data_IF_039977982002
#
_entry.id   IF_039977982002
#
_cell.length_a   1.000
_cell.length_b   1.000
_cell.length_c   1.000
_cell.angle_alpha   90.00
_cell.angle_beta   90.00
_cell.angle_gamma   90.00
#
_symmetry.space_group_name_H-M   'P 1'
#
loop_
_entity.id
_entity.type
_entity.pdbx_description
1 polymer ?
#
# COMPACT_ATOMS: atom_id res chain seq x y z
N UNK A 1 -38.07 18.40 -6.24
CA UNK A 1 -37.15 17.28 -7.32
C UNK A 1 -36.91 16.11 -6.12
N UNK A 2 -37.16 14.87 -6.50
CA UNK A 2 -37.10 13.83 -5.61
C UNK A 2 -35.40 13.38 -5.34
N UNK A 3 -35.02 13.23 -4.57
CA UNK A 3 -33.27 13.40 -4.05
C UNK A 3 -32.94 11.92 -4.87
N UNK A 4 -31.78 11.86 -5.64
CA UNK A 4 -31.03 11.17 -6.26
C UNK A 4 -30.99 9.99 -5.33
N UNK A 5 -31.78 8.67 -5.47
CA UNK A 5 -30.97 7.60 -5.00
C UNK A 5 -29.28 7.66 -4.87
N UNK A 6 -29.15 7.08 -2.77
CA UNK A 6 -27.60 7.65 -2.56
C UNK A 6 -26.93 6.28 -3.28
N UNK A 7 -25.99 6.86 -3.66
CA UNK A 7 -24.77 5.56 -4.48
C UNK A 7 -24.41 4.61 -3.33
N UNK A 8 -24.74 2.89 -4.00
CA UNK A 8 -24.16 2.42 -3.46
C UNK A 8 -23.09 2.03 -3.20
N UNK A 9 -22.51 1.73 -1.64
CA UNK A 9 -20.98 2.01 -1.12
C UNK A 9 -20.45 3.10 -1.60
N UNK A 10 -21.41 4.08 -0.53
CA UNK A 10 -20.70 5.66 -0.58
C UNK A 10 -18.99 5.13 0.22
N UNK A 11 -19.23 4.55 1.32
CA UNK A 11 -17.65 4.47 2.41
C UNK A 11 -16.48 3.94 1.35
N UNK A 12 -16.99 3.50 0.22
CA UNK A 12 -15.88 3.03 -0.63
C UNK A 12 -15.14 3.96 -1.34
N UNK A 13 -16.07 5.15 -1.71
CA UNK A 13 -15.54 6.66 -2.51
C UNK A 13 -14.82 7.10 -1.44
N UNK A 14 -15.06 7.17 -0.56
CA UNK A 14 -14.32 7.80 0.67
C UNK A 14 -13.03 7.65 0.86
N UNK A 15 -12.57 6.20 0.38
CA UNK A 15 -11.32 5.43 0.90
C UNK A 15 -10.47 5.57 -0.33
N UNK A 16 -11.14 5.51 -1.43
CA UNK A 16 -10.52 5.11 -2.80
C UNK A 16 -11.40 5.83 -3.46
N UNK A 17 -10.93 7.58 -3.61
CA UNK A 17 -11.83 8.31 -4.78
C UNK A 17 -11.71 7.92 -6.01
N UNK A 18 -13.24 8.31 -6.69
CA UNK A 18 -13.07 7.79 -8.06
C UNK A 18 -13.83 6.57 -8.23
N UNK A 19 -14.13 5.47 -7.17
CA UNK A 19 -14.68 4.11 -6.99
C UNK A 19 -15.78 3.67 -7.97
N UNK A 20 -16.84 4.64 -7.38
CA UNK A 20 -18.61 4.79 -8.34
C UNK A 20 -18.40 5.21 -9.90
N UNK A 21 -17.02 5.75 -9.74
CA UNK A 21 -16.93 6.41 -11.27
C UNK A 21 -16.25 5.09 -12.26
N UNK A 22 -14.92 4.14 -11.53
CA UNK A 22 -14.14 3.16 -12.14
C UNK A 22 -15.22 1.61 -12.10
N UNK A 23 -16.32 1.80 -10.87
CA UNK A 23 -17.52 1.22 -11.08
C UNK A 23 -18.82 0.87 -12.30
N UNK A 24 -18.56 2.16 -12.91
CA UNK A 24 -19.78 2.84 -14.38
C UNK A 24 -19.19 2.07 -15.25
N UNK A 25 -17.73 2.49 -15.38
CA UNK A 25 -16.77 1.72 -16.25
C UNK A 25 -16.67 0.84 -16.27
N UNK A 26 -16.68 -0.14 -15.46
CA UNK A 26 -16.69 -1.59 -15.50
C UNK A 26 -17.95 -1.89 -15.91
N UNK A 27 -18.97 -1.52 -15.25
CA UNK A 27 -20.21 -2.27 -15.64
C UNK A 27 -20.43 -1.99 -16.82
N UNK A 28 -20.20 -0.67 -17.56
CA UNK A 28 -20.54 0.13 -18.99
C UNK A 28 -19.52 -1.68 -19.85
N UNK A 29 -18.34 -1.68 -19.33
CA UNK A 29 -17.95 -3.27 -20.17
C UNK A 29 -18.01 -4.13 -19.96
N UNK A 30 -19.06 -4.40 -19.35
CA UNK A 30 -19.50 -5.63 -19.03
C UNK A 30 -18.88 -6.30 -18.40
N UNK A 31 -18.80 -5.68 -17.39
CA UNK A 31 -17.91 -6.59 -15.83
C UNK A 31 -16.43 -6.49 -16.68
N UNK A 32 -16.37 -6.26 -17.40
CA UNK A 32 -14.66 -6.45 -18.00
C UNK A 32 -13.65 -5.15 -17.21
N UNK A 33 -12.60 -5.27 -16.30
CA UNK A 33 -11.67 -4.29 -15.98
C UNK A 33 -10.49 -3.67 -16.86
N UNK A 34 -10.37 -4.44 -18.05
CA UNK A 34 -9.08 -3.97 -18.83
C UNK A 34 -9.03 -2.77 -19.01
N UNK A 35 -10.29 -2.12 -19.02
CA UNK A 35 -10.33 -0.55 -19.35
C UNK A 35 -9.55 0.40 -18.13
N UNK A 36 -9.73 0.09 -16.97
CA UNK A 36 -8.37 0.54 -16.08
C UNK A 36 -7.51 0.13 -16.14
N UNK A 37 -7.22 -0.75 -16.88
CA UNK A 37 -5.26 -1.67 -16.98
C UNK A 37 -5.47 -2.32 -16.24
N UNK A 38 -6.63 -3.31 -15.37
CA UNK A 38 -6.94 -4.37 -14.52
C UNK A 38 -7.23 -5.74 -14.96
N UNK A 39 -6.51 -6.88 -14.61
CA UNK A 39 -6.66 -7.94 -14.97
C UNK A 39 -7.85 -8.77 -13.72
N UNK A 40 -8.64 -9.84 -14.09
CA UNK A 40 -9.20 -10.70 -12.96
C UNK A 40 -10.60 -10.22 -13.54
N UNK A 41 -11.10 -10.65 -12.30
CA UNK A 41 -12.91 -10.47 -12.22
C UNK A 41 -13.23 -9.50 -11.00
N UNK A 42 -14.44 -8.95 -11.45
CA UNK A 42 -15.26 -8.02 -10.28
C UNK A 42 -15.30 -8.13 -8.91
N UNK A 43 -14.97 -9.24 -8.31
CA UNK A 43 -15.19 -9.94 -7.38
C UNK A 43 -13.56 -9.49 -6.46
N UNK A 44 -12.37 -9.59 -7.82
CA UNK A 44 -10.85 -9.32 -7.03
C UNK A 44 -11.17 -7.97 -6.84
N UNK A 45 -11.89 -7.52 -7.25
CA UNK A 45 -11.71 -5.47 -7.54
C UNK A 45 -12.66 -4.76 -6.21
N UNK A 46 -13.53 -5.58 -5.80
CA UNK A 46 -14.19 -5.11 -4.46
C UNK A 46 -13.46 -6.13 -3.06
N UNK A 47 -12.80 -6.95 -3.47
CA UNK A 47 -11.57 -7.97 -2.59
C UNK A 47 -10.44 -6.92 -2.23
N UNK A 48 -10.24 -6.24 -3.32
CA UNK A 48 -8.61 -4.94 -2.66
C UNK A 48 -9.66 -3.73 -1.76
N UNK A 49 -10.71 -3.12 -3.02
CA UNK A 49 -11.11 -2.32 -1.92
C UNK A 49 -11.72 -2.30 -0.63
N UNK A 50 -12.16 -3.39 -0.63
CA UNK A 50 -12.64 -3.59 0.90
C UNK A 50 -11.18 -3.87 2.25
N UNK A 51 -9.98 -4.36 1.23
CA UNK A 51 -8.73 -4.12 2.32
C UNK A 51 -8.23 -2.98 2.16
N UNK A 52 -8.40 -2.21 1.18
CA UNK A 52 -8.12 -0.72 1.46
C UNK A 52 -8.50 0.12 2.16
N UNK A 53 -10.07 -0.13 2.48
CA UNK A 53 -10.77 0.12 3.51
C UNK A 53 -10.45 -0.22 4.74
N UNK A 54 -10.06 -1.71 5.15
CA UNK A 54 -9.40 -1.93 6.23
C UNK A 54 -8.33 -1.04 6.76
N UNK A 55 -7.44 -1.41 6.14
CA UNK A 55 -6.36 -0.32 6.15
C UNK A 55 -6.24 1.29 6.41
N UNK A 56 -7.33 1.85 5.47
CA UNK A 56 -7.34 2.88 6.04
C UNK A 56 -8.16 3.70 7.02
N UNK A 57 -9.22 2.83 7.32
CA UNK A 57 -9.45 2.93 8.39
C UNK A 57 -9.30 2.47 9.95
N UNK A 58 -8.31 1.74 9.49
CA UNK A 58 -7.74 1.39 11.09
C UNK A 58 -7.50 1.92 11.82
N UNK A 59 -8.07 2.12 13.06
CA UNK A 59 -8.31 2.96 14.19
C UNK A 59 -7.14 2.51 15.44
N UNK A 60 -5.93 1.72 15.31
CA UNK A 60 -5.21 0.91 16.05
C UNK A 60 -6.01 -0.48 17.03
N UNK A 61 -4.88 -0.91 18.02
CA UNK A 61 -5.50 -2.24 18.54
C UNK A 61 -5.68 -1.36 20.04
N UNK A 62 -6.60 -2.16 21.12
CA UNK A 62 -6.96 -2.19 22.12
C UNK A 62 -6.33 -3.41 22.84
N UNK A 63 -5.24 -2.98 23.24
CA UNK A 63 -3.77 -4.05 23.75
C UNK A 63 -3.45 -3.58 25.33
N UNK A 64 -4.10 -4.44 26.37
CA UNK A 64 -4.36 -4.52 27.59
C UNK A 64 -3.27 -5.14 28.18
N UNK A 65 -2.48 -4.44 29.35
CA UNK A 65 -0.87 -4.62 29.90
C UNK A 65 0.03 -4.46 29.12
N UNK A 66 0.10 -3.60 27.79
CA UNK A 66 0.83 -2.93 27.19
C UNK A 66 1.17 -1.87 27.72
N UNK A 67 2.25 -1.19 27.59
CA UNK A 67 2.74 -0.05 27.57
C UNK A 67 2.69 1.02 26.45
N UNK A 68 2.11 2.45 26.78
CA UNK A 68 1.56 3.11 25.31
C UNK A 68 2.28 3.08 24.19
N UNK A 69 3.98 3.19 24.25
CA UNK A 69 4.47 3.09 23.28
C UNK A 69 5.09 2.10 22.77
N UNK A 70 4.76 0.40 23.08
CA UNK A 70 4.37 -0.41 23.10
C UNK A 70 3.59 -1.02 22.09
N UNK A 71 2.43 -0.52 22.44
CA UNK A 71 0.79 -0.46 21.93
C UNK A 71 1.22 0.22 20.84
N UNK A 72 1.47 1.69 20.27
CA UNK A 72 1.56 2.61 19.76
C UNK A 72 2.28 1.37 18.22
N UNK A 73 3.71 1.50 18.74
CA UNK A 73 4.56 -0.24 17.76
C UNK A 73 3.66 -0.60 16.95
N UNK A 74 3.02 -1.72 18.00
CA UNK A 74 2.15 -2.37 17.54
C UNK A 74 0.94 -2.01 16.10
N UNK A 75 0.68 -0.82 16.58
CA UNK A 75 -0.62 -0.30 15.75
C UNK A 75 0.03 -0.02 14.65
N UNK A 76 1.32 0.37 14.33
CA UNK A 76 2.32 0.85 13.36
C UNK A 76 2.49 -0.40 12.64
N UNK A 77 2.84 -1.72 13.16
CA UNK A 77 3.36 -3.15 12.34
C UNK A 77 1.96 -3.49 11.99
N UNK A 78 1.00 -3.48 12.66
CA UNK A 78 -0.62 -3.91 11.73
C UNK A 78 -1.04 -2.71 10.98
N UNK A 79 -0.98 -1.91 10.69
CA UNK A 79 -1.45 -0.59 10.01
C UNK A 79 -0.49 -0.95 8.84
N UNK A 80 0.81 -0.94 8.51
CA UNK A 80 2.16 -1.75 7.19
C UNK A 80 1.43 -3.05 6.96
N UNK A 81 0.91 -3.78 8.10
CA UNK A 81 0.25 -5.44 7.56
C UNK A 81 -0.90 -5.17 6.80
N UNK A 82 -1.92 -4.40 6.80
CA UNK A 82 -3.43 -4.28 6.20
C UNK A 82 -2.54 -3.49 4.50
N UNK A 83 -1.99 -2.73 5.26
CA UNK A 83 -2.08 -1.72 3.88
C UNK A 83 -0.90 -2.44 2.55
N UNK A 84 0.10 -3.06 3.14
CA UNK A 84 0.80 -3.82 2.36
C UNK A 84 -0.24 -5.14 1.48
N UNK A 85 -1.03 -5.52 2.36
CA UNK A 85 -1.67 -6.65 1.54
C UNK A 85 -2.95 -5.76 0.91
N UNK A 86 -3.17 -4.70 1.08
CA UNK A 86 -4.37 -3.92 -0.21
C UNK A 86 -3.24 -4.06 -1.53
N UNK A 87 -2.33 -3.07 -0.92
CA UNK A 87 -1.08 -3.06 -2.23
C UNK A 87 -0.83 -4.46 -3.40
N UNK A 88 -0.98 -5.36 -2.28
CA UNK A 88 -0.49 -6.47 -2.78
C UNK A 88 -1.69 -7.14 -4.16
N UNK A 89 -3.17 -6.98 -3.36
CA UNK A 89 -4.04 -6.78 -4.02
C UNK A 89 -4.30 -6.01 -5.43
N UNK A 90 -3.80 -5.06 -5.01
CA UNK A 90 -3.72 -3.95 -6.30
C UNK A 90 -2.77 -4.11 -6.97
N UNK A 91 -1.88 -4.55 -6.98
CA UNK A 91 -0.57 -4.48 -7.69
C UNK A 91 -0.70 -6.14 -8.65
N UNK A 92 -1.64 -7.41 -7.86
CA UNK A 92 -2.32 -8.39 -8.80
C UNK A 92 -3.06 -7.65 -9.84
N UNK A 93 -3.93 -7.10 -9.16
CA UNK A 93 -5.20 -6.68 -10.39
C UNK A 93 -4.43 -5.60 -11.56
N UNK A 94 -3.73 -5.00 -10.77
CA UNK A 94 -2.65 -4.46 -12.00
C UNK A 94 -1.70 -5.49 -13.53
N UNK A 95 -1.62 -6.65 -12.44
CA UNK A 95 -0.78 -7.47 -13.39
C UNK A 95 0.81 -6.95 -13.43
N UNK A 96 0.91 -6.65 -11.90
CA UNK A 96 2.37 -5.92 -11.80
C UNK A 96 2.77 -6.88 -10.75
N UNK A 97 4.34 -7.19 -10.84
CA UNK A 97 5.44 -8.02 -9.81
C UNK A 97 6.66 -7.13 -9.64
N UNK A 98 6.66 -7.77 -8.41
CA UNK A 98 8.25 -7.26 -7.74
C UNK A 98 9.35 -6.63 -8.89
N UNK A 99 9.91 -5.69 -9.05
CA UNK A 99 9.95 -4.59 -8.33
C UNK A 99 9.14 -3.43 -8.55
N UNK A 100 7.49 -3.46 -8.92
CA UNK A 100 6.60 -3.01 -9.23
C UNK A 100 7.04 -1.76 -10.42
N UNK A 101 8.23 -1.54 -11.20
CA UNK A 101 8.67 -0.56 -11.89
C UNK A 101 7.42 -0.24 -12.81
N UNK A 102 6.48 -1.03 -13.83
CA UNK A 102 5.62 -0.46 -14.40
C UNK A 102 4.51 0.18 -13.60
N UNK A 103 4.18 -0.32 -12.15
CA UNK A 103 2.83 0.50 -11.15
C UNK A 103 3.30 1.69 -10.65
N UNK A 104 4.59 1.93 -10.43
CA UNK A 104 5.03 3.33 -10.45
C UNK A 104 5.88 4.52 -11.60
N UNK A 105 5.49 3.59 -12.50
CA UNK A 105 6.00 4.25 -14.67
C UNK A 105 5.54 6.06 -14.22
N UNK A 106 4.23 6.15 -13.95
CA UNK A 106 3.27 7.57 -13.49
C UNK A 106 3.75 8.10 -12.17
N UNK A 107 4.21 7.71 -11.03
CA UNK A 107 4.10 8.16 -9.79
C UNK A 107 5.72 9.06 -10.02
N UNK A 108 4.95 10.03 -9.03
CA UNK A 108 6.46 11.14 -9.12
C UNK A 108 7.38 10.46 -8.45
N UNK A 109 8.59 10.75 -9.22
CA UNK A 109 9.94 9.24 -8.88
C UNK A 109 10.56 10.41 -7.28
N UNK A 110 10.30 11.72 -7.60
CA UNK A 110 10.80 12.16 -6.07
C UNK A 110 10.16 11.72 -4.65
N UNK A 111 8.31 11.82 -4.80
CA UNK A 111 7.98 10.85 -3.82
C UNK A 111 8.57 9.43 -2.41
N UNK A 112 9.20 8.92 -3.93
CA UNK A 112 10.04 7.68 -3.59
C UNK A 112 11.42 7.48 -2.80
N UNK A 113 11.83 8.91 -3.41
CA UNK A 113 13.34 9.79 -3.14
C UNK A 113 13.14 10.48 -1.40
N UNK A 114 12.08 10.96 -1.42
CA UNK A 114 11.34 11.62 0.28
C UNK A 114 11.28 10.41 1.07
N UNK A 115 10.46 9.70 0.66
CA UNK A 115 10.00 8.48 1.18
C UNK A 115 11.59 7.37 1.86
N UNK A 116 12.34 6.99 0.95
CA UNK A 116 13.34 6.54 1.24
C UNK A 116 14.58 7.33 2.35
N UNK A 117 14.67 8.72 2.29
CA UNK A 117 15.02 9.79 3.00
C UNK A 117 14.94 9.47 4.33
N UNK A 118 13.45 9.66 4.91
CA UNK A 118 12.97 9.70 5.71
C UNK A 118 13.06 8.49 6.55
N UNK A 119 13.06 7.03 6.12
CA UNK A 119 13.14 6.20 6.55
C UNK A 119 14.02 6.00 6.85
N UNK A 120 15.53 6.29 6.28
CA UNK A 120 16.94 6.33 6.48
C UNK A 120 17.05 6.91 7.41
N UNK A 121 16.75 8.40 7.56
CA UNK A 121 16.57 9.17 8.78
C UNK A 121 16.55 8.80 10.43
N UNK A 122 15.24 7.48 9.71
CA UNK A 122 14.60 7.08 11.26
C UNK A 122 15.86 5.92 11.77
N UNK A 123 16.50 5.29 10.49
CA UNK A 123 17.32 4.07 11.16
C UNK A 123 19.01 4.69 10.56
N UNK A 124 19.44 5.56 11.01
CA UNK A 124 20.88 5.45 10.53
C UNK A 124 22.02 4.73 10.57
N UNK A 125 21.93 3.88 11.81
CA UNK A 125 22.42 2.51 11.82
C UNK A 125 22.38 1.38 11.09
N UNK A 126 21.15 1.19 10.47
CA UNK A 126 20.61 0.22 9.50
C UNK A 126 19.92 -0.83 10.64
N UNK A 127 19.82 -0.69 12.11
CA UNK A 127 19.42 -1.54 12.94
C UNK A 127 18.28 -2.27 12.41
N UNK A 128 16.95 -1.87 12.17
CA UNK A 128 15.78 -2.34 11.59
C UNK A 128 16.44 -2.93 9.90
N UNK A 129 16.66 -2.33 8.87
CA UNK A 129 17.07 -2.78 7.72
C UNK A 129 18.25 -4.04 8.11
N UNK A 130 19.36 -4.21 9.43
CA UNK A 130 19.76 -4.89 9.17
C UNK A 130 19.19 -6.29 9.74
N UNK A 131 17.90 -5.93 10.67
CA UNK A 131 17.41 -7.22 11.15
C UNK A 131 16.33 -7.49 10.44
N UNK A 132 15.88 -7.13 9.48
CA UNK A 132 14.97 -7.48 8.19
C UNK A 132 16.09 -8.50 7.59
N UNK A 133 17.13 -7.77 6.75
CA UNK A 133 17.78 -8.59 6.56
C UNK A 133 18.17 -9.90 6.51
N UNK A 134 18.55 -10.39 8.25
CA UNK A 134 18.71 -11.45 8.66
C UNK A 134 17.55 -12.06 8.77
N UNK A 135 15.82 -11.66 8.59
CA UNK A 135 15.24 -12.60 8.97
C UNK A 135 14.78 -12.89 7.50
N UNK A 136 14.91 -11.86 6.42
CA UNK A 136 14.69 -12.30 5.03
C UNK A 136 14.60 -14.06 4.74
N UNK A 137 13.11 -14.61 4.28
CA UNK A 137 13.24 -16.34 4.17
C UNK A 137 13.27 -15.82 1.96
N UNK A 138 13.09 -14.69 1.70
CA UNK A 138 13.75 -14.95 0.08
C UNK A 138 14.69 -14.16 -0.05
N UNK A 139 15.20 -14.89 -1.11
CA UNK A 139 16.58 -13.65 -2.00
C UNK A 139 16.59 -12.56 -2.01
N UNK A 140 15.53 -12.65 -2.98
CA UNK A 140 14.29 -11.41 -3.28
C UNK A 140 14.64 -10.04 -2.63
N UNK A 141 14.24 -10.38 -1.00
CA UNK A 141 14.30 -9.48 -0.24
C UNK A 141 15.30 -9.41 0.33
N UNK A 142 16.55 -9.82 0.31
CA UNK A 142 17.56 -9.78 0.86
C UNK A 142 18.50 -8.64 -0.02
N UNK A 143 18.45 -9.12 -1.31
CA UNK A 143 18.81 -8.46 -2.34
C UNK A 143 18.46 -6.96 -2.65
N UNK A 144 16.97 -6.73 -2.12
CA UNK A 144 16.31 -5.24 -2.42
C UNK A 144 16.72 -4.50 -1.44
N UNK A 145 16.92 -5.23 -0.14
CA UNK A 145 16.95 -4.27 1.36
C UNK A 145 18.27 -4.37 1.14
N UNK A 146 19.42 -5.24 1.18
CA UNK A 146 20.45 -4.96 0.63
C UNK A 146 20.68 -3.60 0.07
N UNK A 147 20.42 -3.51 -1.29
CA UNK A 147 20.56 -2.10 -2.07
C UNK A 147 19.64 -0.96 -1.41
N UNK A 148 18.77 -1.21 -0.68
CA UNK A 148 18.28 -0.01 0.00
C UNK A 148 19.32 0.68 0.92
N UNK A 149 19.64 -0.30 1.67
CA UNK A 149 21.24 -0.40 2.45
C UNK A 149 22.26 0.64 1.96
N UNK A 150 22.32 0.43 0.78
CA UNK A 150 23.56 0.58 0.09
C UNK A 150 23.18 2.16 -0.65
N UNK A 151 21.57 2.42 -0.57
CA UNK A 151 21.34 3.91 -1.05
C UNK A 151 20.95 3.99 -2.42
N UNK A 152 20.09 2.50 -2.64
CA UNK A 152 19.24 2.59 -3.73
C UNK A 152 17.64 3.04 -3.08
N UNK A 153 17.21 4.25 -3.44
CA UNK A 153 16.24 4.67 -3.48
C UNK A 153 14.85 4.04 -3.52
N UNK A 154 14.69 3.52 -4.90
CA UNK A 154 13.72 2.63 -5.27
C UNK A 154 13.09 1.41 -4.83
N UNK A 155 14.56 1.20 -4.12
CA UNK A 155 14.03 -0.44 -2.86
C UNK A 155 13.51 -0.36 -1.52
N UNK A 156 13.05 1.33 -1.50
CA UNK A 156 12.53 0.97 0.08
C UNK A 156 10.85 0.76 0.07
N UNK A 157 10.50 0.55 -0.71
CA UNK A 157 9.38 -0.65 -0.54
C UNK A 157 9.12 -1.61 -0.72
N UNK A 158 11.10 -2.13 -0.45
CA UNK A 158 10.95 -3.48 -0.18
C UNK A 158 10.72 -3.35 1.90
N UNK A 159 11.32 -2.43 2.37
CA UNK A 159 10.88 -2.24 3.71
C UNK A 159 9.75 -2.83 4.19
N UNK A 160 8.53 -2.36 3.28
CA UNK A 160 6.71 -2.72 3.55
C UNK A 160 6.68 -3.98 3.77
N UNK A 161 6.89 -4.73 2.58
CA UNK A 161 6.88 -6.78 2.61
C UNK A 161 7.87 -7.17 3.59
N UNK A 162 8.94 -6.48 3.72
CA UNK A 162 9.49 -7.55 4.82
C UNK A 162 9.24 -7.62 6.19
N UNK A 163 8.52 -5.96 6.46
CA UNK A 163 7.82 -5.80 8.09
C UNK A 163 6.78 -6.94 7.76
N UNK A 164 5.59 -6.24 6.81
CA UNK A 164 4.57 -7.55 6.50
C UNK A 164 4.93 -9.05 6.78
N UNK A 165 5.91 -9.47 6.41
CA UNK A 165 6.42 -10.98 6.24
C UNK A 165 6.59 -11.34 7.78
N UNK A 166 7.86 -10.63 8.20
CA UNK A 166 8.36 -10.68 9.45
C UNK A 166 7.49 -10.80 10.76
N UNK A 167 6.71 -9.68 10.42
CA UNK A 167 5.79 -9.66 11.44
C UNK A 167 4.76 -10.81 11.65
N UNK A 168 4.37 -11.13 10.54
CA UNK A 168 2.99 -12.09 10.03
C UNK A 168 3.71 -13.71 10.30
N UNK A 169 4.98 -14.17 10.79
CA UNK A 169 6.07 -15.13 11.35
C UNK A 169 6.29 -14.51 12.50
N UNK A 170 5.99 -13.62 13.55
CA UNK A 170 6.66 -13.49 14.88
C UNK A 170 7.42 -13.36 14.85
N UNK A 171 8.48 -12.95 13.99
CA UNK A 171 9.64 -12.26 14.56
C UNK A 171 10.05 -10.93 14.91
N UNK A 172 9.46 -10.28 14.23
CA UNK A 172 9.23 -9.06 14.35
C UNK A 172 8.39 -8.51 15.66
N UNK A 173 8.71 -7.43 15.96
CA UNK A 173 8.06 -6.66 17.18
C UNK A 173 7.76 -5.27 17.82
N UNK A 174 7.05 -4.50 18.00
CA UNK A 174 7.28 -3.31 18.71
C UNK A 174 8.59 -2.79 18.96
N UNK A 175 9.63 -3.15 19.17
CA UNK A 175 10.67 -2.56 19.74
C UNK A 175 12.44 -4.15 18.78
N UNK A 176 12.32 -3.26 18.21
CA UNK A 176 12.62 -4.61 16.86
C UNK A 176 14.99 -3.80 16.95
N UNK A 177 15.58 -4.98 17.87
CA UNK A 177 16.95 -4.90 17.27
C UNK A 177 17.61 -3.76 18.04
N UNK A 178 17.55 -2.94 19.04
CA UNK A 178 17.47 -1.86 19.56
C UNK A 178 16.99 -0.80 19.05
N UNK A 179 16.24 -0.70 17.63
CA UNK A 179 15.71 0.34 16.96
C UNK A 179 14.36 1.28 18.51
N UNK A 180 14.64 2.43 18.29
CA UNK A 180 13.57 2.96 19.35
C UNK A 180 12.00 3.13 18.28
N UNK A 181 11.04 2.48 19.43
CA UNK A 181 9.94 2.45 18.72
C UNK A 181 9.22 3.41 18.05
N UNK A 182 9.58 4.45 18.48
CA UNK A 182 9.24 5.91 18.19
C UNK A 182 9.79 5.80 16.67
N UNK A 183 10.96 5.71 16.24
CA UNK A 183 11.65 5.64 15.14
C UNK A 183 10.58 4.18 14.03
N UNK A 184 10.59 3.50 14.54
CA UNK A 184 10.07 2.06 13.81
C UNK A 184 8.72 2.66 13.33
N UNK A 185 7.98 3.50 14.39
CA UNK A 185 6.65 3.77 13.83
C UNK A 185 6.50 4.92 13.08
N UNK A 186 7.53 5.94 12.92
CA UNK A 186 7.55 6.86 11.56
C UNK A 186 7.71 6.24 10.77
N UNK A 187 8.41 5.29 10.79
CA UNK A 187 8.86 4.29 9.30
C UNK A 187 7.44 3.73 8.65
N UNK A 188 6.64 3.03 9.83
CA UNK A 188 5.82 2.33 9.84
C UNK A 188 4.53 3.06 8.83
N UNK A 189 4.12 4.75 10.00
CA UNK A 189 3.37 5.33 9.71
C UNK A 189 4.36 6.16 7.81
N UNK A 190 4.71 6.56 7.33
CA UNK A 190 5.47 7.07 6.14
C UNK A 190 4.77 5.62 5.28
N UNK A 191 5.54 4.40 5.34
CA UNK A 191 5.39 3.52 4.44
C UNK A 191 3.93 3.09 4.15
N UNK A 192 3.07 3.67 5.20
CA UNK A 192 1.79 3.29 5.17
C UNK A 192 1.18 4.68 4.44
N UNK A 193 1.46 5.77 4.56
CA UNK A 193 0.48 6.93 4.07
C UNK A 193 0.85 6.81 2.30
N UNK A 194 2.30 6.50 1.58
CA UNK A 194 3.25 6.43 0.66
C UNK A 194 2.23 5.16 0.04
N UNK A 195 1.43 4.26 0.37
CA UNK A 195 0.84 3.74 -0.24
C UNK A 195 -0.63 3.56 -0.35
N UNK A 196 -0.98 4.37 0.78
CA UNK A 196 -2.69 4.92 0.49
C UNK A 196 -2.33 5.60 -1.08
N UNK A 197 -1.74 6.68 -0.58
CA UNK A 197 -1.34 7.50 -1.46
C UNK A 197 -1.31 7.53 -3.18
N UNK A 198 -0.46 5.95 -2.91
CA UNK A 198 0.30 5.87 -4.04
C UNK A 198 -1.32 5.26 -4.97
N UNK A 199 -1.55 4.32 -4.65
CA UNK A 199 -2.61 3.74 -4.48
C UNK A 199 -4.25 4.35 -5.01
N UNK A 200 -4.60 5.65 -4.31
CA UNK A 200 -5.45 6.66 -4.78
C UNK A 200 -5.20 7.11 -5.67
N UNK A 201 -3.96 7.68 -6.31
CA UNK A 201 -3.72 8.13 -7.16
C UNK A 201 -3.68 7.39 -8.21
N UNK A 202 -3.01 6.22 -8.49
CA UNK A 202 -3.15 5.51 -9.51
C UNK A 202 -4.28 4.87 -9.89
N UNK A 203 -4.87 4.72 -8.92
CA UNK A 203 -6.74 3.78 -9.56
C UNK A 203 -7.32 5.31 -9.85
N UNK A 204 -7.17 6.70 -9.36
CA UNK A 204 -8.05 8.00 -9.98
C UNK A 204 -7.48 8.21 -11.48
N UNK A 205 -6.12 7.86 -11.84
CA UNK A 205 -5.31 8.37 -12.88
C UNK A 205 -6.62 7.26 -13.85
N UNK A 206 -6.10 6.01 -13.87
CA UNK A 206 -6.89 4.63 -14.06
C UNK A 206 -8.23 5.04 -14.77
N UNK A 207 -9.11 5.09 -13.90
CA UNK A 207 -10.52 5.53 -13.89
C UNK A 207 -10.59 6.86 -15.09
N UNK A 208 -9.79 8.02 -15.18
CA UNK A 208 -9.68 9.40 -15.69
C UNK A 208 -9.61 8.87 -17.02
N UNK A 209 -8.16 8.10 -17.28
CA UNK A 209 -7.86 7.40 -18.45
C UNK A 209 -9.15 6.74 -19.40
N UNK A 210 -9.89 5.66 -18.60
CA UNK A 210 -10.64 4.90 -19.36
C UNK A 210 -12.10 6.07 -19.37
N UNK A 211 -12.21 6.94 -18.88
CA UNK A 211 -13.28 7.73 -19.11
C UNK A 211 -12.82 8.76 -20.69
N UNK A 212 -11.54 9.06 -20.96
CA UNK A 212 -11.18 9.49 -21.81
C UNK A 212 -11.36 8.52 -23.23
N UNK A 213 -10.68 7.20 -22.93
CA UNK A 213 -10.83 6.14 -23.91
C UNK A 213 -12.42 5.83 -24.34
N UNK A 214 -13.47 6.08 -23.49
CA UNK A 214 -14.75 5.57 -23.82
C UNK A 214 -15.29 6.46 -24.78
N UNK A 215 -15.40 7.77 -23.81
CA UNK A 215 -15.23 8.90 -24.87
C UNK A 215 -14.75 9.55 -26.45
N UNK A 216 -14.38 8.75 -26.83
CA UNK A 216 -13.33 8.62 -27.71
C UNK A 216 -14.20 7.82 -29.06
N UNK A 217 -14.76 6.99 -28.76
CA UNK A 217 -15.11 5.62 -29.66
C UNK A 217 -16.59 6.11 -29.85
N UNK A 218 -16.67 6.20 -31.54
CA UNK A 218 -17.87 6.53 -31.94
C UNK A 218 -18.78 5.32 -31.94
N UNK A 219 -20.02 6.28 -31.70
CA UNK A 219 -21.26 4.78 -31.31
C UNK A 219 -21.63 3.87 -32.31
#
# INVERSE_FOLDING_TARGET
>A
MPDAPPLPYPYLEEVLPGFHRGRAVVKEAGDAMGLLGFIGVKQEFYRFANRLRLAACFGGLHLKGFTDDTATGYDALTQVFFTWSAFERYADLANARPPFRELFAHHPRQRVHELATLCRAQDPEHKLVGFLITQALLPVHEMYLARYRDGHDFSVLTLAACIRHIFAHGHLTANPYRLPSANLVVICCALNDFLLDFIRSDFLRRVQWAEAVQKTKPG
#
